data_IF_030378654580
#
_entry.id   IF_030378654580
#
_cell.length_a   1.000
_cell.length_b   1.000
_cell.length_c   1.000
_cell.angle_alpha   90.00
_cell.angle_beta   90.00
_cell.angle_gamma   90.00
#
_symmetry.space_group_name_H-M   'P 1'
#
loop_
_entity.id
_entity.type
_entity.pdbx_description
1 polymer ?
#
# COMPACT_ATOMS: atom_id res chain seq x y z
N UNK A 1 29.21 -14.40 -14.31
CA UNK A 1 27.65 -13.79 -14.36
C UNK A 1 26.67 -15.00 -13.63
N UNK A 2 25.72 -14.21 -12.57
CA UNK A 2 24.86 -15.17 -11.90
C UNK A 2 24.00 -15.87 -12.60
N UNK A 3 22.95 -16.90 -12.84
CA UNK A 3 22.10 -17.12 -13.23
C UNK A 3 20.99 -17.72 -12.65
N UNK A 4 20.04 -17.29 -13.00
CA UNK A 4 18.44 -17.45 -12.91
C UNK A 4 17.24 -17.83 -13.80
N UNK A 5 16.49 -18.97 -13.48
CA UNK A 5 15.97 -19.37 -13.61
C UNK A 5 14.53 -18.35 -14.01
N UNK A 6 14.18 -17.48 -12.98
CA UNK A 6 12.90 -16.56 -12.87
C UNK A 6 13.57 -15.39 -11.94
N UNK A 7 13.60 -14.02 -13.04
CA UNK A 7 14.29 -12.93 -12.17
C UNK A 7 12.42 -12.06 -11.85
N UNK A 8 12.41 -11.67 -10.73
CA UNK A 8 11.73 -10.41 -10.37
C UNK A 8 12.29 -9.55 -9.85
N UNK A 9 11.38 -8.01 -10.32
CA UNK A 9 11.72 -6.98 -10.47
C UNK A 9 10.69 -6.35 -9.59
N UNK A 10 11.20 -5.98 -8.17
CA UNK A 10 10.63 -5.06 -7.39
C UNK A 10 9.90 -5.99 -6.22
N UNK A 11 10.09 -6.07 -5.26
CA UNK A 11 9.91 -6.55 -3.58
C UNK A 11 8.70 -5.89 -2.96
N UNK A 12 7.66 -5.65 -4.31
CA UNK A 12 6.41 -5.35 -3.03
C UNK A 12 5.84 -6.36 -3.46
N UNK A 13 4.30 -6.02 -2.83
CA UNK A 13 3.15 -7.35 -2.80
C UNK A 13 3.65 -8.45 -3.59
N UNK A 14 3.12 -7.98 -4.95
CA UNK A 14 2.91 -8.57 -6.08
C UNK A 14 4.40 -9.52 -6.53
N UNK A 15 5.62 -8.61 -5.82
CA UNK A 15 6.51 -9.62 -6.47
C UNK A 15 7.29 -10.35 -5.28
N UNK A 16 6.42 -10.18 -4.02
CA UNK A 16 6.74 -10.91 -3.42
C UNK A 16 6.57 -12.82 -3.40
N UNK A 17 4.63 -12.33 -4.22
CA UNK A 17 4.08 -13.70 -4.29
C UNK A 17 4.92 -14.60 -5.53
N UNK A 18 5.26 -13.61 -6.30
CA UNK A 18 5.95 -14.22 -7.25
C UNK A 18 6.87 -14.89 -7.43
N UNK A 19 7.85 -14.09 -6.21
CA UNK A 19 9.17 -14.81 -6.01
C UNK A 19 9.27 -16.01 -5.32
N UNK A 20 8.30 -15.98 -4.40
CA UNK A 20 8.00 -17.40 -3.40
C UNK A 20 7.12 -18.50 -3.91
N UNK A 21 6.28 -18.13 -5.29
CA UNK A 21 5.94 -19.10 -6.29
C UNK A 21 6.55 -19.83 -6.86
N UNK A 22 7.26 -18.98 -7.99
CA UNK A 22 8.47 -19.29 -8.59
C UNK A 22 9.77 -20.12 -7.59
N UNK A 23 9.93 -20.04 -6.65
CA UNK A 23 11.14 -20.45 -5.63
C UNK A 23 10.53 -21.82 -5.58
N UNK A 24 9.19 -21.79 -4.35
CA UNK A 24 8.45 -23.00 -4.49
C UNK A 24 8.29 -24.29 -5.21
N UNK A 25 8.10 -23.84 -6.82
CA UNK A 25 7.89 -24.77 -8.11
C UNK A 25 9.80 -25.47 -8.30
N UNK A 26 10.67 -25.01 -7.34
CA UNK A 26 11.67 -25.50 -7.99
C UNK A 26 12.84 -24.78 -8.67
N UNK A 27 12.18 -23.60 -9.13
CA UNK A 27 12.84 -22.58 -9.93
C UNK A 27 14.07 -21.94 -9.10
N UNK A 28 15.21 -21.52 -9.50
CA UNK A 28 16.52 -20.88 -9.16
C UNK A 28 16.23 -19.13 -9.57
N UNK A 29 15.60 -18.85 -8.16
CA UNK A 29 14.53 -17.39 -8.43
C UNK A 29 15.67 -16.28 -7.33
N UNK A 30 16.01 -15.05 -8.51
CA UNK A 30 16.45 -14.19 -7.61
C UNK A 30 15.06 -12.92 -7.49
N UNK A 31 15.08 -12.39 -6.40
CA UNK A 31 14.07 -11.07 -6.14
C UNK A 31 15.17 -9.67 -6.41
N UNK A 32 14.51 -9.14 -7.10
CA UNK A 32 15.85 -7.59 -7.16
C UNK A 32 14.78 -6.49 -6.46
N UNK A 33 14.95 -5.64 -5.61
CA UNK A 33 14.37 -4.47 -5.17
C UNK A 33 15.93 -3.34 -4.94
N UNK A 34 15.02 -1.83 -4.82
CA UNK A 34 15.98 -0.98 -4.35
C UNK A 34 16.50 -0.52 -3.11
N UNK A 35 15.91 -1.40 -2.01
CA UNK A 35 16.27 -1.52 -0.40
C UNK A 35 15.40 -2.81 -0.52
N UNK A 36 16.15 -3.55 0.53
CA UNK A 36 15.83 -4.27 1.37
C UNK A 36 15.08 -3.86 2.74
N UNK A 37 14.87 -3.22 3.09
CA UNK A 37 14.43 -2.25 4.10
C UNK A 37 12.61 -2.16 4.16
N UNK A 38 12.43 -2.16 2.79
CA UNK A 38 11.04 -2.01 2.41
C UNK A 38 9.81 -2.96 1.46
N UNK A 39 10.78 -4.25 2.10
CA UNK A 39 10.36 -5.76 1.02
C UNK A 39 8.70 -5.57 1.92
N UNK A 40 7.77 -5.63 0.61
CA UNK A 40 6.22 -6.13 1.02
C UNK A 40 5.37 -4.62 1.83
N UNK A 41 6.27 -4.04 1.71
CA UNK A 41 5.83 -2.62 2.66
C UNK A 41 4.63 -1.97 2.42
N UNK A 42 3.61 -1.72 3.44
CA UNK A 42 2.36 -1.56 3.33
C UNK A 42 2.56 0.58 3.32
N UNK A 43 2.46 0.72 1.46
CA UNK A 43 2.48 2.00 1.48
C UNK A 43 1.36 2.73 1.68
N UNK A 44 0.38 2.27 1.91
CA UNK A 44 -1.15 2.99 1.90
C UNK A 44 -1.74 2.75 3.44
N UNK A 45 -2.87 2.06 2.89
CA UNK A 45 -3.62 1.49 4.61
C UNK A 45 -3.02 0.70 5.07
N UNK A 46 -3.01 0.38 6.62
CA UNK A 46 -2.74 -0.70 7.79
C UNK A 46 -3.79 -2.01 7.70
N UNK A 47 -3.65 -2.17 6.47
CA UNK A 47 -4.86 -3.03 5.93
C UNK A 47 -4.90 -4.13 5.71
N UNK A 48 -4.84 -5.56 5.33
CA UNK A 48 -5.61 -6.20 4.55
C UNK A 48 -6.45 -7.44 4.52
N UNK A 49 -7.45 -7.47 3.26
CA UNK A 49 -8.87 -7.85 3.44
C UNK A 49 -9.31 -6.73 3.04
N UNK A 50 -11.26 -7.11 3.54
CA UNK A 50 -11.84 -6.63 3.40
C UNK A 50 -13.06 -6.78 2.40
N UNK A 51 -14.03 -6.12 1.90
CA UNK A 51 -14.66 -6.73 0.62
C UNK A 51 -14.32 -6.91 -0.59
N UNK A 52 -14.41 -8.01 -0.92
CA UNK A 52 -13.46 -8.53 -2.60
C UNK A 52 -11.92 -9.21 -1.73
N UNK A 53 -11.19 -8.34 -1.54
CA UNK A 53 -10.23 -8.31 -1.16
C UNK A 53 -9.81 -9.58 -0.12
N UNK A 54 -10.95 -9.38 1.19
CA UNK A 54 -10.53 -11.01 1.97
C UNK A 54 -10.64 -11.83 1.40
N UNK A 55 -11.76 -12.41 -0.03
CA UNK A 55 -11.80 -13.73 -0.65
C UNK A 55 -10.22 -13.80 -1.22
N UNK A 56 -9.57 -12.49 -2.08
CA UNK A 56 -8.86 -12.96 -3.00
C UNK A 56 -7.38 -13.20 -1.69
N UNK A 57 -7.44 -12.73 -0.50
CA UNK A 57 -6.37 -13.22 0.47
C UNK A 57 -6.12 -14.95 0.69
N UNK A 58 -7.83 -15.33 1.02
CA UNK A 58 -7.79 -16.96 1.05
C UNK A 58 -7.75 -17.66 -0.18
N UNK A 59 -7.85 -16.81 -1.40
CA UNK A 59 -7.68 -17.74 -2.39
C UNK A 59 -5.99 -17.60 -2.98
N UNK A 60 -5.58 -17.12 -2.54
CA UNK A 60 -4.24 -16.79 -2.59
C UNK A 60 -3.20 -18.04 -1.58
N UNK A 61 -4.10 -17.66 -0.27
CA UNK A 61 -3.42 -18.95 0.62
C UNK A 61 -3.36 -20.18 -0.17
N UNK A 62 -5.01 -20.30 -0.37
CA UNK A 62 -5.09 -21.69 -1.49
C UNK A 62 -4.61 -22.30 -2.69
N UNK A 63 -3.71 -21.52 -2.75
CA UNK A 63 -2.62 -21.29 -3.75
C UNK A 63 -1.37 -21.72 -3.55
N UNK A 64 -1.08 -21.52 -2.08
CA UNK A 64 0.28 -21.67 -1.55
C UNK A 64 0.79 -20.64 -0.95
N UNK A 65 0.28 -19.27 -1.75
CA UNK A 65 0.69 -18.02 -1.24
C UNK A 65 0.94 -17.75 0.22
N UNK A 66 1.73 -16.21 -0.06
CA UNK A 66 2.13 -16.12 2.15
C UNK A 66 1.29 -14.92 2.39
N UNK A 67 0.52 -14.23 1.69
CA UNK A 67 -0.08 -13.24 2.17
C UNK A 67 -0.82 -13.43 3.35
N UNK A 68 -1.72 -14.22 3.41
CA UNK A 68 -3.32 -15.18 4.46
C UNK A 68 -1.58 -15.34 6.00
N UNK A 69 -0.67 -16.10 5.51
CA UNK A 69 -0.22 -16.54 6.82
C UNK A 69 0.70 -15.14 7.25
N UNK A 70 1.41 -14.11 6.17
CA UNK A 70 1.94 -12.75 6.78
C UNK A 70 0.82 -12.07 7.55
N UNK A 71 0.47 -12.05 7.01
CA UNK A 71 -1.19 -11.09 8.12
C UNK A 71 -1.40 -11.83 9.37
N UNK A 72 -1.38 -13.21 9.21
CA UNK A 72 -1.85 -14.15 10.92
C UNK A 72 -0.92 -13.62 11.67
N UNK A 73 0.67 -13.84 11.14
CA UNK A 73 1.81 -13.45 12.08
C UNK A 73 1.61 -11.88 12.67
N UNK A 74 1.38 -11.06 11.61
CA UNK A 74 1.32 -9.08 11.65
C UNK A 74 0.17 -8.39 12.27
N UNK A 75 -1.04 -9.34 11.95
CA UNK A 75 -2.08 -8.31 12.17
C UNK A 75 -2.33 -7.86 14.24
N UNK A 76 -2.84 -6.62 14.27
CA UNK A 76 -3.03 -6.03 15.19
C UNK A 76 -4.89 -6.06 15.57
N UNK A 77 -5.58 -6.26 14.64
CA UNK A 77 -7.04 -6.54 14.58
C UNK A 77 -7.46 -7.00 13.75
N UNK A 78 -8.34 -7.48 14.35
CA UNK A 78 -9.05 -8.71 13.02
C UNK A 78 -10.88 -8.58 12.71
N UNK A 79 -11.61 -8.20 11.87
CA UNK A 79 -13.11 -8.44 11.99
C UNK A 79 -13.60 -9.00 10.66
N UNK A 80 -15.11 -9.69 10.72
CA UNK A 80 -15.62 -10.31 9.75
C UNK A 80 -16.51 -8.85 9.19
N UNK A 81 -16.74 -9.01 8.30
CA UNK A 81 -16.99 -7.19 7.79
C UNK A 81 -18.45 -8.06 6.87
N UNK A 82 -19.82 -7.50 6.88
CA UNK A 82 -21.27 -7.54 6.26
C UNK A 82 -21.58 -9.01 7.10
N UNK A 83 -21.27 -8.96 8.46
CA UNK A 83 -22.28 -10.11 9.52
C UNK A 83 -23.36 -10.12 9.28
N UNK A 84 -24.24 -8.89 9.50
CA UNK A 84 -26.00 -8.76 9.20
C UNK A 84 -26.19 -9.80 7.66
N UNK A 85 -25.09 -9.66 7.11
CA UNK A 85 -25.77 -10.15 5.60
C UNK A 85 -25.23 -11.44 5.41
N UNK A 86 -25.69 -12.60 4.63
CA UNK A 86 -25.69 -14.07 4.36
C UNK A 86 -23.99 -14.23 3.80
N UNK A 87 -23.54 -15.16 4.18
CA UNK A 87 -22.16 -15.53 4.28
C UNK A 87 -21.32 -15.24 2.98
N UNK A 88 -21.98 -15.58 2.09
CA UNK A 88 -21.68 -15.09 0.49
C UNK A 88 -20.98 -13.50 0.14
N UNK A 89 -21.60 -12.84 1.57
CA UNK A 89 -20.85 -11.58 1.50
C UNK A 89 -20.01 -11.17 2.54
N UNK A 90 -19.63 -12.04 3.43
CA UNK A 90 -18.98 -11.80 4.48
C UNK A 90 -17.73 -11.71 4.08
N UNK A 91 -16.61 -11.21 4.42
CA UNK A 91 -15.46 -10.82 4.12
C UNK A 91 -14.20 -10.11 5.66
N UNK A 92 -13.17 -11.33 5.72
CA UNK A 92 -11.98 -10.69 6.43
C UNK A 92 -11.66 -9.40 6.29
N UNK A 93 -11.02 -8.84 7.93
CA UNK A 93 -10.76 -7.54 7.15
C UNK A 93 -9.32 -7.42 8.53
N UNK A 94 -8.51 -7.27 7.92
CA UNK A 94 -7.46 -7.29 9.41
C UNK A 94 -6.62 -6.15 8.99
N UNK A 95 -6.37 -5.14 10.57
CA UNK A 95 -5.06 -4.30 10.19
C UNK A 95 -3.85 -5.52 10.86
N UNK A 96 -2.87 -4.35 10.32
CA UNK A 96 -1.30 -4.97 10.27
C UNK A 96 -0.71 -3.93 11.07
N UNK A 97 0.33 -4.28 12.10
CA UNK A 97 1.49 -3.55 12.22
C UNK A 97 2.19 -4.04 10.85
N UNK A 98 2.44 -2.53 10.72
CA UNK A 98 3.05 -2.78 9.01
C UNK A 98 4.53 -2.94 9.20
N UNK A 99 5.44 -2.55 10.01
CA UNK A 99 6.83 -2.83 10.00
C UNK A 99 6.63 -4.36 10.93
N UNK A 100 6.05 -4.65 11.19
CA UNK A 100 5.94 -6.30 11.54
C UNK A 100 5.45 -7.32 10.46
N UNK A 101 4.26 -6.73 9.57
CA UNK A 101 4.21 -7.49 8.16
C UNK A 101 5.69 -7.32 6.88
N UNK A 102 6.17 -6.18 7.08
CA UNK A 102 7.36 -6.20 5.99
C UNK A 102 8.65 -7.29 6.95
N UNK A 103 8.51 -6.88 8.45
CA UNK A 103 9.76 -8.48 8.82
C UNK A 103 9.29 -9.33 8.29
N UNK A 104 8.39 -10.39 8.68
CA UNK A 104 8.08 -11.14 8.68
C UNK A 104 7.60 -11.93 7.06
N UNK A 105 7.63 -10.67 5.98
CA UNK A 105 7.55 -10.89 4.53
C UNK A 105 9.06 -11.37 4.43
N UNK A 106 10.06 -10.26 4.51
CA UNK A 106 11.33 -9.97 4.52
C UNK A 106 11.93 -11.53 4.88
N UNK A 107 11.34 -11.96 6.11
CA UNK A 107 11.99 -13.28 6.96
C UNK A 107 11.60 -14.57 5.95
N UNK A 108 10.28 -14.63 5.55
CA UNK A 108 9.66 -15.78 4.52
C UNK A 108 10.66 -15.77 3.29
N UNK A 109 11.00 -14.62 2.54
CA UNK A 109 11.76 -14.67 1.38
C UNK A 109 13.16 -14.75 1.63
N UNK A 110 13.83 -14.59 2.53
CA UNK A 110 15.20 -15.02 3.10
C UNK A 110 15.81 -16.29 3.32
N UNK A 111 14.59 -17.25 4.06
CA UNK A 111 14.66 -18.11 4.14
C UNK A 111 13.65 -19.26 3.30
N UNK A 112 13.69 -18.43 2.13
CA UNK A 112 12.78 -19.41 1.08
C UNK A 112 13.89 -20.22 0.65
N UNK A 113 14.07 -21.78 0.19
CA UNK A 113 14.96 -22.32 -0.28
C UNK A 113 14.87 -21.48 -2.06
N UNK A 114 15.72 -21.84 -2.71
CA UNK A 114 16.33 -21.22 -4.14
C UNK A 114 15.67 -19.57 -4.41
N UNK A 115 15.56 -19.00 -3.37
CA UNK A 115 15.25 -17.35 -3.40
C UNK A 115 16.67 -16.60 -2.90
N UNK A 116 16.79 -16.12 -3.74
CA UNK A 116 18.23 -15.09 -3.47
C UNK A 116 17.28 -13.59 -3.65
N UNK A 117 17.25 -13.17 -2.54
CA UNK A 117 17.13 -11.18 -2.46
C UNK A 117 18.27 -10.79 -2.42
N UNK A 118 17.76 -9.84 -3.49
CA UNK A 118 19.01 -8.93 -3.79
C UNK A 118 19.01 -7.62 -4.49
N UNK A 119 19.79 -6.01 -3.26
CA UNK A 119 19.53 -4.93 -3.69
C UNK A 119 20.00 -4.36 -4.44
N UNK A 120 19.16 -3.90 -5.83
CA UNK A 120 20.01 -3.23 -6.91
C UNK A 120 18.47 -2.53 -7.55
N UNK A 121 18.73 -1.85 -8.20
CA UNK A 121 18.02 -1.09 -9.41
C UNK A 121 18.30 -1.67 -10.77
N UNK A 122 17.43 -2.36 -11.23
CA UNK A 122 16.90 -2.65 -12.72
C UNK A 122 16.85 -1.65 -13.51
N UNK A 123 18.06 -1.55 -14.86
CA UNK A 123 17.54 -0.50 -15.37
C UNK A 123 17.32 -0.83 -17.18
N UNK A 124 17.75 -2.23 -17.36
CA UNK A 124 17.02 -2.72 -18.51
C UNK A 124 17.09 -4.15 -18.89
N UNK A 125 16.52 -4.62 -19.65
CA UNK A 125 16.62 -6.40 -20.04
C UNK A 125 17.17 -6.41 -21.01
N UNK A 126 18.07 -7.51 -21.13
CA UNK A 126 18.78 -8.11 -22.35
C UNK A 126 17.77 -9.03 -23.18
N UNK A 127 17.48 -8.64 -24.20
CA UNK A 127 16.67 -9.42 -25.58
C UNK A 127 17.75 -10.25 -26.57
N UNK A 128 17.25 -11.20 -26.51
CA UNK A 128 17.80 -12.45 -27.87
C UNK A 128 16.89 -12.57 -28.60
N UNK A 129 16.73 -12.23 -29.91
CA UNK A 129 15.57 -12.51 -30.98
C UNK A 129 14.07 -12.36 -30.52
N UNK A 130 13.78 -11.06 -29.37
CA UNK A 130 12.67 -10.84 -28.74
C UNK A 130 12.14 -11.76 -27.31
N UNK A 131 13.06 -12.42 -26.77
CA UNK A 131 13.01 -13.38 -25.61
C UNK A 131 14.10 -12.73 -24.78
N UNK A 132 13.74 -12.75 -23.48
CA UNK A 132 14.68 -11.94 -22.54
C UNK A 132 15.48 -12.99 -22.33
N UNK A 133 17.39 -12.86 -22.29
CA UNK A 133 18.04 -13.76 -21.86
C UNK A 133 18.71 -13.08 -20.54
N UNK A 134 18.62 -11.84 -19.77
CA UNK A 134 19.17 -11.40 -18.89
C UNK A 134 18.57 -10.15 -18.70
N UNK A 135 18.95 -9.79 -17.87
CA UNK A 135 18.60 -8.59 -16.74
C UNK A 135 19.81 -7.06 -16.02
N UNK A 136 19.77 -6.05 -16.55
CA UNK A 136 21.21 -5.27 -16.33
C UNK A 136 20.54 -4.13 -15.25
N UNK A 137 21.81 -4.44 -14.12
CA UNK A 137 21.21 -3.61 -12.81
C UNK A 137 22.04 -1.45 -13.30
N UNK A 138 21.60 -0.96 -12.68
CA UNK A 138 22.42 0.61 -13.06
C UNK A 138 23.38 0.28 -12.69
N UNK A 139 24.10 -0.27 -11.62
CA UNK A 139 25.90 -0.62 -11.75
C UNK A 139 26.25 -1.21 -12.59
N UNK A 140 25.23 -1.70 -13.70
CA UNK A 140 25.81 -2.33 -15.42
C UNK A 140 26.76 -3.71 -15.02
N UNK A 141 25.89 -4.39 -13.97
CA UNK A 141 25.99 -5.82 -13.46
C UNK A 141 25.20 -6.30 -14.57
N UNK A 142 25.21 -7.77 -14.81
CA UNK A 142 24.53 -8.88 -15.61
C UNK A 142 24.15 -9.81 -15.05
N UNK A 143 22.69 -10.13 -15.34
CA UNK A 143 22.14 -11.38 -14.34
C UNK A 143 21.41 -11.89 -15.51
N UNK A 144 21.53 -13.17 -16.09
CA UNK A 144 21.04 -14.05 -16.89
C UNK A 144 19.83 -14.39 -16.15
N UNK A 145 18.76 -14.51 -16.95
CA UNK A 145 17.33 -15.32 -16.48
C UNK A 145 16.48 -15.73 -17.84
N UNK A 146 15.30 -16.84 -17.31
CA UNK A 146 15.00 -17.22 -18.33
C UNK A 146 13.82 -16.75 -18.62
N UNK A 147 13.20 -16.12 -17.65
CA UNK A 147 12.45 -15.34 -17.33
C UNK A 147 12.21 -14.08 -16.59
N UNK A 148 11.48 -13.01 -16.48
CA UNK A 148 11.52 -12.31 -15.73
C UNK A 148 9.72 -11.67 -15.40
N UNK A 149 9.73 -11.40 -14.22
CA UNK A 149 8.37 -10.24 -13.82
C UNK A 149 8.32 -9.04 -13.47
N UNK A 150 7.95 -8.13 -13.81
CA UNK A 150 7.95 -6.93 -13.65
C UNK A 150 7.18 -6.77 -12.81
N UNK A 151 7.27 -6.56 -11.48
CA UNK A 151 6.36 -6.02 -9.88
C UNK A 151 6.94 -4.70 -9.62
N UNK A 152 7.48 -3.84 -10.19
CA UNK A 152 7.75 -2.20 -9.85
C UNK A 152 6.65 -0.96 -9.25
N UNK A 153 5.78 -1.50 -9.21
CA UNK A 153 4.83 -1.00 -7.83
C UNK A 153 4.54 0.84 -8.51
N UNK A 154 4.62 1.64 -7.65
CA UNK A 154 4.70 3.02 -7.78
C UNK A 154 5.82 3.48 -8.42
N UNK A 155 7.08 2.88 -8.71
CA UNK A 155 8.47 3.72 -9.24
C UNK A 155 9.10 4.08 -10.22
N UNK A 156 8.01 3.25 -11.79
CA UNK A 156 8.26 3.85 -12.49
C UNK A 156 7.90 5.17 -13.40
N UNK A 157 9.14 6.16 -12.87
CA UNK A 157 8.53 7.58 -13.87
C UNK A 157 7.50 7.63 -12.45
N UNK A 158 7.50 7.56 -10.88
CA UNK A 158 6.94 7.91 -9.65
C UNK A 158 7.14 9.32 -9.78
N UNK A 159 5.98 10.13 -9.57
CA UNK A 159 6.27 11.72 -9.02
C UNK A 159 4.87 12.03 -8.19
N UNK A 160 5.51 12.54 -7.05
CA UNK A 160 4.57 12.88 -5.55
C UNK A 160 4.16 14.18 -6.00
N UNK A 161 3.14 14.18 -5.42
CA UNK A 161 1.93 15.82 -5.70
C UNK A 161 1.78 15.86 -4.40
N UNK A 162 1.74 16.93 -4.10
CA UNK A 162 0.79 17.68 -2.29
C UNK A 162 1.26 19.45 -3.17
N UNK A 163 -0.15 19.50 -3.70
CA UNK A 163 -0.55 21.00 -4.17
C UNK A 163 0.08 21.51 -5.28
N UNK A 164 0.80 22.16 -5.16
CA UNK A 164 1.46 22.47 -6.72
C UNK A 164 3.29 21.73 -6.42
N UNK A 165 3.07 21.36 -4.90
CA UNK A 165 4.66 20.81 -5.06
C UNK A 165 4.56 19.50 -5.65
N UNK A 166 5.64 19.26 -6.48
CA UNK A 166 5.94 17.86 -7.19
C UNK A 166 7.50 17.38 -6.89
N UNK A 167 7.79 16.30 -6.69
CA UNK A 167 8.90 15.67 -6.20
C UNK A 167 8.83 14.48 -7.03
N UNK A 168 9.98 13.77 -7.41
CA UNK A 168 10.63 12.59 -7.80
C UNK A 168 10.55 11.71 -7.17
N UNK A 169 9.92 10.53 -6.94
CA UNK A 169 9.98 9.14 -6.37
C UNK A 169 8.54 8.17 -6.50
N UNK A 170 9.04 6.95 -5.93
CA UNK A 170 7.81 5.96 -6.35
C UNK A 170 6.82 6.03 -4.86
N UNK A 171 7.50 6.51 -3.70
CA UNK A 171 7.14 6.69 -2.34
C UNK A 171 7.73 7.73 -1.31
N UNK A 172 6.71 8.18 -0.84
CA UNK A 172 8.00 9.30 0.08
C UNK A 172 8.86 8.78 0.72
N UNK A 173 10.25 9.97 0.21
CA UNK A 173 11.50 9.35 0.91
C UNK A 173 12.24 8.05 0.12
N UNK A 174 11.63 7.49 -0.85
CA UNK A 174 11.66 6.79 -2.05
C UNK A 174 12.19 7.00 -3.15
N UNK A 175 13.37 7.06 -3.48
CA UNK A 175 13.74 7.38 -5.08
C UNK A 175 12.82 7.21 -6.33
N UNK A 176 12.46 7.79 -7.40
CA UNK A 176 12.01 6.95 -8.57
C UNK A 176 12.87 6.35 -9.28
N UNK A 177 12.49 5.47 -10.17
CA UNK A 177 13.12 4.49 -11.26
C UNK A 177 13.18 4.94 -12.32
N UNK A 178 14.04 5.44 -13.25
CA UNK A 178 13.69 6.18 -14.88
C UNK A 178 14.32 5.26 -15.78
N UNK A 179 15.40 4.56 -15.73
CA UNK A 179 16.17 3.83 -16.98
C UNK A 179 15.06 2.77 -17.72
N UNK A 180 14.38 1.89 -16.18
CA UNK A 180 13.42 1.28 -16.99
C UNK A 180 12.68 1.27 -18.03
N UNK A 181 11.89 1.96 -17.28
CA UNK A 181 11.01 2.45 -18.43
C UNK A 181 11.49 3.07 -19.39
N UNK A 182 12.08 4.09 -19.61
CA UNK A 182 12.78 4.55 -20.94
C UNK A 182 13.09 3.46 -21.98
N UNK A 183 14.30 2.14 -20.97
CA UNK A 183 13.84 1.16 -21.64
C UNK A 183 12.56 0.46 -22.67
N UNK A 184 11.93 -0.03 -21.49
CA UNK A 184 10.77 -0.52 -22.40
C UNK A 184 9.69 0.58 -23.35
N UNK A 185 10.15 1.86 -22.99
CA UNK A 185 9.58 2.20 -24.22
C UNK A 185 10.23 2.23 -25.85
N UNK A 186 11.91 2.33 -25.66
CA UNK A 186 12.25 2.43 -26.72
C UNK A 186 12.33 0.59 -27.26
N UNK A 187 11.64 -0.49 -26.18
CA UNK A 187 11.40 -1.50 -27.31
C UNK A 187 10.04 -1.60 -27.61
N UNK A 188 9.35 -0.44 -27.62
CA UNK A 188 7.93 -0.71 -28.36
C UNK A 188 6.56 -0.99 -27.48
N UNK A 189 7.01 -0.98 -26.04
CA UNK A 189 5.90 -1.11 -24.99
C UNK A 189 5.37 0.48 -24.60
N UNK A 190 3.91 0.22 -25.08
CA UNK A 190 3.60 1.62 -25.19
C UNK A 190 2.84 1.67 -23.03
N UNK A 191 3.07 3.40 -22.39
CA UNK A 191 2.83 3.49 -21.32
C UNK A 191 1.94 4.45 -20.72
N UNK A 192 0.74 4.22 -19.53
CA UNK A 192 0.34 5.42 -19.69
C UNK A 192 0.16 5.59 -18.01
N UNK A 193 0.00 6.20 -17.49
CA UNK A 193 0.22 7.21 -16.38
C UNK A 193 -0.99 7.12 -15.18
N UNK A 194 -1.14 6.59 -14.33
CA UNK A 194 -2.09 6.40 -12.95
C UNK A 194 -1.68 6.90 -11.74
N UNK A 195 -2.83 7.25 -11.17
CA UNK A 195 -2.41 8.11 -9.93
C UNK A 195 -3.27 7.95 -8.83
N UNK A 196 -2.77 7.45 -7.67
CA UNK A 196 -3.21 7.32 -6.47
C UNK A 196 -2.96 8.17 -5.33
N UNK A 197 -3.63 8.31 -4.00
CA UNK A 197 -3.47 9.14 -3.25
C UNK A 197 -3.58 8.08 -1.58
N UNK A 198 -2.98 8.77 -0.60
CA UNK A 198 -2.49 8.39 0.68
C UNK A 198 -3.36 9.73 1.81
N UNK A 199 -3.93 9.38 2.80
CA UNK A 199 -4.26 10.68 3.64
C UNK A 199 -2.95 10.82 4.58
N UNK A 200 -3.21 11.76 5.12
CA UNK A 200 -2.01 12.22 5.76
C UNK A 200 -2.31 10.74 7.78
N UNK A 201 -1.10 11.15 7.87
CA UNK A 201 -0.65 10.23 9.29
C UNK A 201 -0.46 11.47 10.10
N UNK A 202 -1.50 10.92 11.94
CA UNK A 202 -1.38 12.02 12.68
C UNK A 202 -0.82 10.88 14.19
N UNK A 203 -0.35 11.85 14.93
CA UNK A 203 0.21 11.24 16.22
C UNK A 203 -0.98 10.98 16.97
N UNK A 204 -0.87 9.61 17.33
CA UNK A 204 -1.50 9.07 18.38
C UNK A 204 -2.19 10.21 19.68
N UNK A 205 -0.99 10.60 20.13
CA UNK A 205 -1.00 11.36 21.30
C UNK A 205 -1.70 13.10 21.20
N UNK A 206 -2.04 13.29 20.19
CA UNK A 206 -3.02 14.66 19.84
C UNK A 206 -4.25 14.04 19.19
N UNK A 207 -4.37 12.96 18.76
CA UNK A 207 -5.85 12.69 18.97
C UNK A 207 -7.07 12.24 20.17
N UNK A 208 -8.19 13.19 20.16
CA UNK A 208 -9.67 12.72 21.26
C UNK A 208 -10.16 11.92 20.75
N UNK A 209 -9.88 10.50 21.54
CA UNK A 209 -10.51 9.27 21.49
C UNK A 209 -11.93 9.59 21.85
N UNK A 210 -12.10 10.22 22.91
CA UNK A 210 -13.42 10.41 24.01
C UNK A 210 -14.69 10.97 23.53
N UNK A 211 -14.00 11.83 21.76
CA UNK A 211 -15.25 11.68 21.11
C UNK A 211 -16.03 10.90 19.72
N UNK A 212 -14.83 10.07 19.76
CA UNK A 212 -14.95 9.04 18.47
C UNK A 212 -15.58 7.64 18.95
N UNK A 213 -16.15 7.32 17.81
CA UNK A 213 -16.42 5.84 17.90
C UNK A 213 -15.96 4.70 18.00
N UNK A 214 -15.31 4.14 19.10
CA UNK A 214 -14.40 3.26 19.23
C UNK A 214 -14.68 1.78 18.11
N UNK A 215 -14.04 1.03 17.52
CA UNK A 215 -14.12 -0.03 16.44
C UNK A 215 -13.15 -1.08 16.92
N UNK A 216 -13.74 -2.01 18.06
CA UNK A 216 -12.92 -3.18 18.71
C UNK A 216 -12.67 -4.10 17.73
N UNK A 217 -11.97 -5.15 17.45
CA UNK A 217 -11.74 -6.39 16.64
C UNK A 217 -12.90 -7.24 16.98
N UNK A 218 -12.89 -8.57 16.40
CA UNK A 218 -13.67 -9.58 16.64
C UNK A 218 -13.10 -10.41 17.87
N UNK A 219 -13.91 -10.80 19.08
CA UNK A 219 -13.47 -11.83 20.32
C UNK A 219 -12.46 -12.60 19.66
N UNK A 220 -13.44 -13.86 18.53
CA UNK A 220 -13.38 -15.19 17.90
C UNK A 220 -11.59 -15.08 17.44
N UNK A 221 -11.34 -16.21 17.69
CA UNK A 221 -9.62 -16.66 16.75
C UNK A 221 -9.91 -16.84 15.58
N UNK A 222 -10.03 -15.71 14.63
CA UNK A 222 -10.06 -15.10 13.39
C UNK A 222 -8.44 -15.82 12.89
N UNK A 223 -8.52 -15.93 11.67
CA UNK A 223 -7.54 -15.94 10.74
C UNK A 223 -7.72 -16.14 9.52
N UNK A 224 -6.74 -15.66 8.16
CA UNK A 224 -6.91 -15.87 6.76
C UNK A 224 -6.01 -16.90 6.29
N UNK A 225 -5.78 -18.00 6.82
CA UNK A 225 -4.76 -18.91 6.59
C UNK A 225 -5.44 -20.36 7.39
N UNK A 226 -5.69 -21.22 6.20
CA UNK A 226 -5.92 -22.35 7.16
C UNK A 226 -4.72 -23.38 7.53
N UNK A 227 -3.44 -22.97 7.41
CA UNK A 227 -2.25 -23.19 7.82
C UNK A 227 -1.97 -22.72 9.21
N UNK A 228 -2.65 -21.64 9.44
CA UNK A 228 -2.32 -21.14 11.19
C UNK A 228 -3.06 -21.70 11.93
N UNK A 229 -2.24 -21.73 12.86
CA UNK A 229 -2.94 -22.70 14.06
C UNK A 229 -3.28 -21.53 15.42
N UNK A 230 -4.84 -22.05 15.76
CA UNK A 230 -5.81 -21.43 16.88
C UNK A 230 -4.50 -21.15 17.88
N UNK A 231 -3.86 -21.59 18.16
CA UNK A 231 -3.00 -21.35 19.66
C UNK A 231 -2.03 -20.24 18.98
N UNK A 232 -1.79 -19.76 18.10
CA UNK A 232 -0.37 -19.20 17.41
C UNK A 232 -1.07 -17.72 17.49
N UNK A 233 -2.37 -17.09 17.45
CA UNK A 233 -3.33 -16.09 17.18
C UNK A 233 -3.90 -16.22 18.77
N UNK A 234 -4.25 -16.98 19.35
CA UNK A 234 -5.50 -16.48 20.71
C UNK A 234 -4.54 -15.61 21.82
N UNK A 235 -3.68 -15.30 21.85
CA UNK A 235 -3.64 -14.63 23.08
C UNK A 235 -3.31 -12.83 22.20
N UNK A 236 -3.12 -12.74 20.94
CA UNK A 236 -2.51 -11.79 20.44
C UNK A 236 -3.51 -10.36 20.87
N UNK A 237 -2.97 -9.75 21.56
CA UNK A 237 -3.47 -7.96 21.90
C UNK A 237 -4.40 -7.62 20.91
N UNK A 238 -5.28 -7.33 20.53
CA UNK A 238 -5.65 -6.20 19.69
C UNK A 238 -6.00 -4.73 19.69
N UNK A 239 -5.66 -4.26 18.82
CA UNK A 239 -6.00 -2.67 18.91
C UNK A 239 -7.14 -2.01 18.44
N UNK A 240 -7.99 -1.16 18.91
CA UNK A 240 -9.14 -0.24 18.35
C UNK A 240 -9.03 0.52 17.03
N UNK A 241 -9.74 0.55 16.15
CA UNK A 241 -9.96 1.84 14.94
C UNK A 241 -11.07 2.87 15.79
N UNK A 242 -10.94 3.32 15.50
CA UNK A 242 -11.96 4.75 15.80
C UNK A 242 -12.95 5.56 14.53
N UNK A 243 -13.85 5.68 14.72
CA UNK A 243 -14.80 6.57 13.78
C UNK A 243 -15.51 7.59 14.04
N UNK A 244 -14.92 8.06 13.10
CA UNK A 244 -15.17 10.30 13.08
C UNK A 244 -16.13 10.21 11.82
N UNK A 245 -16.26 11.73 11.93
CA UNK A 245 -16.99 12.15 10.14
C UNK A 245 -16.13 13.24 10.42
N UNK A 246 -16.38 13.45 8.70
CA UNK A 246 -16.13 15.23 8.05
C UNK A 246 -17.39 15.56 8.45
N UNK A 247 -17.38 17.08 8.43
CA UNK A 247 -18.24 17.65 8.45
C UNK A 247 -18.71 18.84 7.70
N UNK A 248 -19.65 19.97 7.35
CA UNK A 248 -19.92 21.20 6.46
C UNK A 248 -18.66 22.11 6.38
N UNK A 249 -18.37 22.35 7.21
CA UNK A 249 -16.54 22.76 7.63
C UNK A 249 -15.47 22.38 6.99
N UNK A 250 -15.42 21.13 7.22
CA UNK A 250 -14.04 20.46 6.08
C UNK A 250 -14.52 20.45 4.69
N UNK A 251 -15.78 20.28 4.75
CA UNK A 251 -16.02 20.29 3.07
C UNK A 251 -16.00 21.95 2.39
N UNK A 252 -16.55 22.84 3.13
CA UNK A 252 -16.23 23.98 2.52
C UNK A 252 -14.96 24.66 2.59
N UNK A 253 -14.24 24.28 3.21
CA UNK A 253 -12.59 24.20 3.42
C UNK A 253 -12.16 23.32 2.44
N UNK A 254 -12.18 22.38 1.39
CA UNK A 254 -12.06 21.74 0.89
C UNK A 254 -12.27 22.14 -0.63
N UNK A 255 -14.19 22.38 -0.96
CA UNK A 255 -14.07 23.36 -1.93
C UNK A 255 -13.82 24.21 -2.35
N UNK A 256 -13.74 25.07 -1.45
CA UNK A 256 -12.98 26.64 -1.42
C UNK A 256 -11.37 26.71 -2.00
N UNK A 257 -10.55 25.01 -1.49
CA UNK A 257 -9.28 25.18 -2.61
C UNK A 257 -9.25 24.39 -3.32
N UNK A 258 -10.40 23.45 -4.12
CA UNK A 258 -10.30 22.26 -5.28
C UNK A 258 -9.15 22.94 -6.20
N UNK A 259 -9.11 24.05 -6.59
CA UNK A 259 -8.66 24.66 -7.45
C UNK A 259 -6.88 24.44 -7.01
N UNK A 260 -6.36 23.82 -5.88
CA UNK A 260 -4.73 24.40 -5.48
C UNK A 260 -5.13 22.97 -5.40
N UNK A 261 -5.65 21.51 -5.04
CA UNK A 261 -5.36 20.28 -4.90
C UNK A 261 -4.73 19.75 -6.90
N UNK A 262 -3.81 18.94 -6.68
CA UNK A 262 -3.16 18.59 -7.95
C UNK A 262 -4.31 17.99 -9.09
N UNK A 263 -4.78 17.09 -8.36
CA UNK A 263 -5.97 16.22 -9.64
C UNK A 263 -6.85 17.99 -10.18
N UNK A 264 -7.06 19.02 -9.91
CA UNK A 264 -7.91 19.88 -9.90
C UNK A 264 -7.24 21.14 -10.77
N UNK A 265 -5.87 20.94 -10.60
CA UNK A 265 -5.20 22.78 -10.81
C UNK A 265 -4.89 22.16 -12.26
N UNK A 266 -4.87 20.67 -13.22
CA UNK A 266 -4.09 20.35 -14.42
C UNK A 266 -2.88 20.01 -13.99
N UNK A 267 -2.41 20.03 -12.98
CA UNK A 267 -0.88 19.72 -12.83
C UNK A 267 -0.71 17.89 -12.50
N UNK A 268 -1.98 17.53 -12.67
CA UNK A 268 -1.98 15.58 -12.38
C UNK A 268 -3.47 15.16 -13.76
N UNK A 269 -2.74 14.93 -14.75
CA UNK A 269 -3.51 14.74 -15.77
C UNK A 269 -3.96 13.78 -15.80
N UNK A 270 -3.24 12.36 -15.10
CA UNK A 270 -3.50 10.70 -14.86
C UNK A 270 -4.70 10.52 -14.34
N UNK A 271 -4.70 9.22 -15.30
CA UNK A 271 -6.52 8.71 -14.65
C UNK A 271 -6.61 8.01 -12.77
N UNK A 272 -7.14 8.26 -12.44
CA UNK A 272 -7.29 7.78 -11.04
C UNK A 272 -8.23 6.62 -10.74
N UNK A 273 -7.91 5.81 -10.13
CA UNK A 273 -9.38 4.54 -9.80
C UNK A 273 -10.66 4.83 -9.41
N UNK A 274 -11.28 4.48 -10.19
CA UNK A 274 -13.03 5.08 -10.43
C UNK A 274 -13.36 4.75 -8.80
N UNK A 275 -12.89 4.01 -7.92
CA UNK A 275 -13.91 3.64 -7.01
C UNK A 275 -13.10 4.20 -5.12
N UNK A 276 -11.77 4.76 -5.08
CA UNK A 276 -11.32 5.15 -4.35
C UNK A 276 -10.68 6.50 -4.40
N UNK A 277 -11.79 7.62 -4.35
CA UNK A 277 -11.54 9.01 -4.12
C UNK A 277 -10.75 9.25 -3.27
N UNK A 278 -9.95 10.74 -3.61
CA UNK A 278 -9.53 11.63 -2.46
C UNK A 278 -10.91 12.03 -2.21
N UNK A 279 -10.51 12.38 -1.10
CA UNK A 279 -11.77 13.90 -0.41
C UNK A 279 -11.68 14.89 -1.03
N UNK A 280 -11.11 15.38 -2.11
CA UNK A 280 -11.59 16.70 -2.34
C UNK A 280 -12.71 16.11 -3.51
N UNK A 281 -12.31 14.72 -4.34
CA UNK A 281 -12.93 14.28 -5.24
C UNK A 281 -14.16 13.89 -4.59
N UNK A 282 -14.70 13.46 -3.61
CA UNK A 282 -15.57 13.00 -2.93
C UNK A 282 -16.58 13.74 -2.20
N UNK A 283 -16.04 15.10 -2.00
CA UNK A 283 -16.70 16.28 -1.54
C UNK A 283 -17.22 16.75 -2.94
N UNK A 284 -16.46 17.19 -3.91
CA UNK A 284 -17.24 17.66 -4.97
C UNK A 284 -18.09 16.63 -6.30
N UNK A 285 -18.08 15.68 -5.89
CA UNK A 285 -19.07 14.64 -6.53
C UNK A 285 -20.16 14.65 -5.97
N UNK A 286 -20.09 14.07 -4.44
CA UNK A 286 -21.38 13.78 -3.15
C UNK A 286 -21.29 14.99 -3.04
N UNK A 287 -22.01 15.68 -3.61
CA UNK A 287 -22.24 17.44 -2.84
C UNK A 287 -23.21 17.57 -1.60
N UNK A 288 -24.60 16.44 -1.98
CA UNK A 288 -25.49 16.10 -1.34
C UNK A 288 -25.38 15.65 0.29
N UNK A 289 -24.01 14.84 0.27
CA UNK A 289 -23.31 14.55 1.60
C UNK A 289 -23.00 15.27 2.47
N UNK A 290 -23.62 15.75 3.72
CA UNK A 290 -23.46 16.52 4.83
C UNK A 290 -22.10 15.69 5.72
N UNK A 291 -21.70 15.03 5.85
CA UNK A 291 -20.77 14.05 6.39
C UNK A 291 -20.16 12.85 5.24
N UNK A 292 -18.76 12.31 5.65
CA UNK A 292 -18.41 11.39 4.92
C UNK A 292 -17.68 10.79 6.45
N UNK A 293 -17.28 9.60 6.24
CA UNK A 293 -16.61 8.55 7.36
C UNK A 293 -15.34 8.75 7.24
N UNK A 294 -14.36 8.95 8.84
CA UNK A 294 -13.37 8.78 8.48
C UNK A 294 -12.85 8.10 9.68
N UNK A 295 -12.00 6.84 9.38
CA UNK A 295 -11.44 6.07 10.57
C UNK A 295 -10.05 6.47 10.52
N UNK A 296 -9.77 6.37 12.09
CA UNK A 296 -8.60 6.16 12.74
C UNK A 296 -8.36 5.30 12.93
N UNK A 297 -6.91 4.71 12.18
CA UNK A 297 -6.24 3.11 11.99
C UNK A 297 -5.32 3.49 12.69
N UNK A 298 -4.35 2.66 13.66
CA UNK A 298 -3.12 2.52 14.47
C UNK A 298 -2.23 1.36 12.86
N UNK A 299 -1.02 1.99 12.89
CA UNK A 299 0.10 1.36 12.40
C UNK A 299 0.40 0.30 12.35
N UNK A 300 0.88 0.33 13.76
CA UNK A 300 1.01 -0.80 14.71
C UNK A 300 1.69 -0.75 16.24
N UNK A 301 1.87 -1.70 16.58
CA UNK A 301 2.15 -1.50 18.22
C UNK A 301 3.07 -0.56 19.13
N UNK A 302 4.52 -0.80 17.85
CA UNK A 302 5.25 0.50 18.55
C UNK A 302 5.34 1.54 17.67
N UNK A 303 4.41 1.91 17.52
CA UNK A 303 4.01 3.26 16.11
C UNK A 303 3.00 4.15 17.20
N UNK A 304 3.31 5.70 17.09
CA UNK A 304 2.37 6.30 17.34
C UNK A 304 1.46 7.35 15.94
N UNK A 305 1.99 6.62 15.11
CA UNK A 305 0.93 6.74 13.93
C UNK A 305 0.17 6.07 13.80
N UNK A 306 -1.66 7.14 13.41
CA UNK A 306 -2.39 6.24 13.25
C UNK A 306 -2.97 7.47 11.31
N UNK A 307 -3.27 6.29 10.41
CA UNK A 307 -3.62 6.47 9.30
C UNK A 307 -5.07 6.89 9.29
N UNK A 308 -5.34 8.14 8.73
CA UNK A 308 -6.86 8.31 8.51
C UNK A 308 -7.46 8.27 7.43
N UNK A 309 -8.03 6.84 7.53
CA UNK A 309 -8.88 6.46 6.10
C UNK A 309 -10.24 6.83 5.96
N UNK A 310 -9.84 7.57 4.22
CA UNK A 310 -11.32 8.45 3.89
C UNK A 310 -10.45 9.72 3.53
N UNK A 311 -9.71 10.46 4.16
CA UNK A 311 -9.09 10.94 3.82
C UNK A 311 -8.35 11.34 3.29
N UNK A 312 -7.66 10.41 2.03
CA UNK A 312 -6.60 10.46 1.05
C UNK A 312 -6.95 11.68 0.15
N UNK A 313 -5.81 12.31 -0.18
CA UNK A 313 -5.61 13.90 -0.60
C UNK A 313 -4.25 14.49 -0.95
N UNK A 314 -4.11 15.63 -2.22
CA UNK A 314 -3.56 16.08 -2.59
C UNK A 314 -3.83 17.22 -2.48
N UNK A 315 -3.74 18.00 -1.74
CA UNK A 315 -4.22 19.31 -1.32
C UNK A 315 -2.94 19.78 -0.33
N UNK A 316 -2.96 21.04 -0.17
CA UNK A 316 -1.56 21.93 -0.11
C UNK A 316 -1.93 21.21 1.73
N UNK A 317 -0.58 21.67 2.22
CA UNK A 317 -0.26 21.32 3.41
C UNK A 317 -1.07 21.79 4.63
N UNK A 318 -0.97 23.57 4.54
CA UNK A 318 -2.01 24.54 5.26
C UNK A 318 -3.60 24.27 4.92
N UNK A 319 -4.02 23.43 3.81
CA UNK A 319 -4.88 23.30 3.54
C UNK A 319 -5.45 22.13 4.56
N UNK A 320 -4.24 20.91 4.69
CA UNK A 320 -4.75 19.53 4.89
C UNK A 320 -4.46 19.52 6.56
N UNK A 321 -3.49 20.55 7.32
CA UNK A 321 -3.68 20.87 8.49
C UNK A 321 -5.39 21.12 8.99
N UNK A 322 -5.80 22.54 8.17
CA UNK A 322 -6.93 23.28 8.53
C UNK A 322 -7.94 22.17 8.41
N UNK A 323 -8.17 20.92 7.50
CA UNK A 323 -9.15 20.29 7.81
C UNK A 323 -8.99 19.46 8.68
N UNK A 324 -8.20 18.91 9.13
CA UNK A 324 -8.09 18.00 10.40
C UNK A 324 -8.22 19.00 11.88
N UNK A 325 -7.95 19.74 11.78
CA UNK A 325 -8.58 20.89 13.03
C UNK A 325 -9.72 20.69 13.14
N UNK A 326 -10.72 20.48 11.86
CA UNK A 326 -12.43 20.77 11.87
C UNK A 326 -13.39 19.67 11.93
N UNK A 327 -12.07 17.93 12.23
CA UNK A 327 -13.01 16.86 12.24
C UNK A 327 -12.99 16.68 13.82
N UNK A 328 -13.96 16.53 14.56
CA UNK A 328 -14.22 15.80 15.50
C UNK A 328 -12.80 14.99 15.96
N UNK A 329 -12.49 14.88 17.04
CA UNK A 329 -11.28 14.55 17.91
C UNK A 329 -9.91 14.63 17.55
N UNK A 330 -9.83 15.47 15.94
CA UNK A 330 -8.59 16.09 15.33
C UNK A 330 -8.08 17.31 15.62
N UNK A 331 -8.82 18.37 16.70
CA UNK A 331 -8.67 19.91 16.58
C UNK A 331 -7.25 20.18 17.08
N UNK A 332 -6.80 19.13 17.59
CA UNK A 332 -5.35 19.45 18.13
C UNK A 332 -4.22 18.50 17.56
N UNK A 333 -4.97 17.49 16.67
CA UNK A 333 -3.81 16.47 15.67
C UNK A 333 -2.55 16.89 15.40
N UNK A 334 -1.71 16.29 15.79
CA UNK A 334 -0.06 16.78 14.61
C UNK A 334 -0.11 15.91 14.08
N UNK A 335 0.23 16.04 12.54
CA UNK A 335 0.57 15.77 11.26
C UNK A 335 1.83 15.57 11.63
N UNK A 336 2.06 13.37 11.55
CA UNK A 336 3.68 13.49 11.18
C UNK A 336 3.86 12.94 9.73
N UNK A 337 2.93 12.70 9.14
CA UNK A 337 2.72 12.77 7.61
C UNK A 337 2.31 13.34 6.62
N UNK A 338 2.23 14.01 5.26
CA UNK A 338 1.21 14.50 5.28
C UNK A 338 1.16 13.85 3.86
N UNK A 339 -0.76 13.89 3.46
CA UNK A 339 -1.04 13.27 2.71
C UNK A 339 -0.98 13.74 1.20
N UNK A 340 -0.56 13.02 -0.23
CA UNK A 340 0.15 13.20 -1.09
C UNK A 340 -0.80 12.25 -2.26
N UNK A 341 -0.38 12.85 -3.51
CA UNK A 341 -0.84 11.77 -4.49
C UNK A 341 0.15 11.22 -5.23
N UNK A 342 0.71 10.43 -5.24
CA UNK A 342 1.76 9.61 -6.45
C UNK A 342 1.16 9.24 -7.67
N UNK A 343 1.76 9.67 -9.03
CA UNK A 343 1.79 9.70 -10.57
C UNK A 343 2.55 8.80 -11.16
N UNK A 344 2.58 7.35 -11.51
CA UNK A 344 3.11 6.84 -11.98
C UNK A 344 2.75 5.88 -13.16
#
# INVERSE_FOLDING_TARGET
MKSFDVIVIGAGHAGCEAALAAARMGMETALFTMTLDNVARMSCNPSIGGPAKGHLVKEIDALGGEMAKNIDKSFIQMRVLNTKKGPAVRALRAQADKNLYHIEMKQAIENQDKLSAIQAEISELILEDFKVSAVKTKEGLIYKAKSVVLATGTFMRGTLHIGKSRQEGGRMGEPSSKELPEFLEKIGIEMSRFKTGTPPRVNKNSIDFSVMIEQPGDSSSLKFSDSTTDESIKNRKQLSCYLTHTNVEVHNKVLSNLNKASIFNGTLNSQGPRYCPSIEDKVSKFKDKERHQVFAEPEGYSTNEFYLNGLSTSLPVDVQESMLKRIPGLEKASIMRYGYAVEY
#
